data_IF_097729933236
#
_entry.id   IF_097729933236
#
_cell.length_a   1.000
_cell.length_b   1.000
_cell.length_c   1.000
_cell.angle_alpha   90.00
_cell.angle_beta   90.00
_cell.angle_gamma   90.00
#
_symmetry.space_group_name_H-M   'P 1'
#
loop_
_entity.id
_entity.type
_entity.pdbx_description
1 polymer ?
#
# COMPACT_ATOMS: atom_id res chain seq x y z
N UNK A 1 -6.84 19.94 4.09
CA UNK A 1 -6.25 19.26 4.50
C UNK A 1 -6.16 17.90 2.89
N UNK A 2 -5.32 18.32 2.66
CA UNK A 2 -4.95 17.75 1.17
C UNK A 2 -5.20 15.72 1.37
N UNK A 3 -5.82 15.23 0.54
CA UNK A 3 -6.14 13.40 -0.05
C UNK A 3 -4.75 13.16 -0.18
N UNK A 4 -4.34 11.67 -0.33
CA UNK A 4 -3.29 11.43 -1.01
C UNK A 4 -3.74 11.20 -2.68
N UNK A 5 -3.22 11.13 -3.27
CA UNK A 5 -3.61 11.46 -4.96
C UNK A 5 -3.58 9.73 -4.97
N UNK A 6 -3.96 9.22 -6.64
CA UNK A 6 -3.71 7.97 -6.63
C UNK A 6 -2.26 7.27 -7.38
N UNK A 7 -2.15 6.59 -7.00
CA UNK A 7 -0.75 6.41 -8.04
C UNK A 7 -0.60 6.65 -9.55
N UNK A 8 0.24 6.62 -9.96
CA UNK A 8 0.58 6.82 -11.31
C UNK A 8 -0.15 6.20 -11.84
N UNK A 9 -0.79 6.65 -13.06
CA UNK A 9 -1.56 5.93 -13.89
C UNK A 9 -1.37 5.01 -15.12
N UNK A 10 -2.31 4.65 -16.02
CA UNK A 10 -2.16 4.30 -17.66
C UNK A 10 -1.20 2.93 -17.71
N UNK A 11 -1.11 2.37 -16.41
CA UNK A 11 -0.06 0.67 -16.37
C UNK A 11 1.37 0.99 -15.61
N UNK A 12 1.63 2.28 -15.63
CA UNK A 12 3.15 2.76 -14.86
C UNK A 12 3.08 2.34 -13.46
N UNK A 13 2.46 2.34 -12.99
CA UNK A 13 2.47 1.67 -11.24
C UNK A 13 2.79 0.18 -11.72
N UNK A 14 1.74 -0.46 -12.33
CA UNK A 14 2.06 -1.83 -12.75
C UNK A 14 3.26 -2.20 -13.09
N UNK A 15 4.13 -1.41 -14.01
CA UNK A 15 5.45 -1.75 -14.81
C UNK A 15 6.39 -2.05 -13.39
N UNK A 16 6.27 -0.85 -12.42
CA UNK A 16 7.46 -0.79 -11.66
C UNK A 16 7.04 -1.07 -10.34
N UNK A 17 6.30 -2.19 -9.78
CA UNK A 17 5.44 -2.28 -8.51
C UNK A 17 6.32 -3.62 -8.26
N UNK A 18 7.55 -4.27 -8.91
CA UNK A 18 7.64 -5.82 -8.69
C UNK A 18 8.33 -5.67 -7.69
N UNK A 19 8.69 -4.67 -6.88
CA UNK A 19 9.30 -4.75 -5.16
C UNK A 19 8.24 -4.76 -4.57
N UNK A 20 6.59 -4.31 -4.37
CA UNK A 20 5.64 -4.79 -3.71
C UNK A 20 4.83 -5.67 -3.90
N UNK A 21 5.14 -6.43 -4.82
CA UNK A 21 4.54 -7.59 -5.18
C UNK A 21 5.68 -8.78 -4.79
N UNK A 22 6.97 -8.78 -4.27
CA UNK A 22 7.96 -9.67 -3.56
C UNK A 22 7.88 -9.64 -1.88
N UNK A 23 7.64 -7.88 -1.76
CA UNK A 23 7.07 -8.34 -0.31
C UNK A 23 5.37 -8.81 0.19
N UNK A 24 4.04 -8.58 -0.77
CA UNK A 24 2.98 -9.25 -0.69
C UNK A 24 3.33 -10.39 -0.59
N UNK A 25 4.21 -11.32 -1.35
CA UNK A 25 4.62 -12.47 -1.54
C UNK A 25 4.77 -13.67 -0.09
N UNK A 26 5.56 -13.02 0.67
CA UNK A 26 5.99 -12.85 2.24
C UNK A 26 4.50 -13.54 2.95
N UNK A 27 3.64 -13.01 2.56
CA UNK A 27 2.16 -12.82 3.59
C UNK A 27 1.34 -14.09 2.34
N UNK A 28 1.67 -15.14 1.40
CA UNK A 28 1.17 -15.41 0.78
C UNK A 28 0.26 -17.14 1.60
N UNK A 29 1.49 -17.80 2.23
CA UNK A 29 1.26 -18.94 3.33
C UNK A 29 0.19 -18.77 4.07
N UNK A 30 0.13 -17.23 4.87
CA UNK A 30 -0.77 -16.75 5.76
C UNK A 30 -2.59 -16.90 5.40
N UNK A 31 -2.16 -16.20 3.79
CA UNK A 31 -3.36 -15.62 3.17
C UNK A 31 -3.82 -16.98 2.47
N UNK A 32 -3.24 -18.08 2.23
CA UNK A 32 -3.94 -19.38 2.23
C UNK A 32 -4.48 -20.41 3.71
N UNK A 33 -3.52 -20.07 4.41
CA UNK A 33 -3.99 -20.21 6.18
C UNK A 33 -5.46 -19.78 5.81
N UNK A 34 -5.62 -18.48 5.76
CA UNK A 34 -6.78 -17.86 6.07
C UNK A 34 -8.03 -18.13 4.83
N UNK A 35 -7.95 -18.47 3.67
CA UNK A 35 -8.72 -18.50 3.01
C UNK A 35 -9.33 -19.29 3.35
N UNK A 36 -8.25 -20.96 3.45
CA UNK A 36 -8.68 -22.81 4.29
C UNK A 36 -10.06 -22.51 4.99
N UNK A 37 -10.45 -21.65 6.18
CA UNK A 37 -11.18 -21.70 7.16
C UNK A 37 -12.37 -20.51 6.85
N UNK A 38 -12.38 -19.64 6.47
CA UNK A 38 -13.08 -18.28 6.29
C UNK A 38 -15.08 -19.42 5.57
N UNK A 39 -15.84 -18.50 6.46
CA UNK A 39 -17.22 -18.47 6.10
C UNK A 39 -17.36 -18.24 5.02
N UNK A 40 -18.54 -19.07 3.87
CA UNK A 40 -19.27 -18.28 2.59
C UNK A 40 -20.32 -17.33 3.76
N UNK A 41 -20.87 -16.47 3.03
CA UNK A 41 -22.11 -15.81 3.09
C UNK A 41 -23.03 -15.97 3.15
N UNK A 42 -24.64 -15.57 3.57
CA UNK A 42 -25.68 -16.40 3.73
C UNK A 42 -26.28 -16.61 2.18
N UNK A 43 -25.92 -15.78 1.69
CA UNK A 43 -26.64 -16.19 0.03
C UNK A 43 -25.66 -18.04 -0.69
N UNK A 44 -24.81 -18.55 0.08
CA UNK A 44 -23.93 -19.31 -0.10
C UNK A 44 -22.74 -18.87 -1.42
N UNK A 45 -21.90 -17.74 -1.05
CA UNK A 45 -20.78 -17.12 -2.15
C UNK A 45 -19.64 -17.22 -0.58
N UNK A 46 -18.64 -16.81 -1.68
CA UNK A 46 -17.19 -16.23 -0.90
C UNK A 46 -17.14 -15.39 -1.43
N UNK A 47 -16.57 -13.84 -0.57
CA UNK A 47 -16.22 -12.81 -0.90
C UNK A 47 -15.06 -12.66 -0.48
N UNK A 48 -13.89 -12.22 -1.58
CA UNK A 48 -12.56 -11.45 -1.18
C UNK A 48 -12.79 -9.78 -1.66
N UNK A 49 -12.02 -9.46 -0.21
CA UNK A 49 -11.67 -8.02 -0.76
C UNK A 49 -10.53 -7.46 -0.48
N UNK A 50 -10.12 -6.90 -1.78
CA UNK A 50 -8.52 -6.51 -1.85
C UNK A 50 -8.59 -4.36 -1.38
N UNK A 51 -8.56 -4.17 -0.47
CA UNK A 51 -7.87 -2.94 -0.18
C UNK A 51 -6.98 -2.05 -0.55
N UNK A 52 -6.57 -1.24 -1.48
CA UNK A 52 -5.87 -0.64 -2.21
C UNK A 52 -5.53 -1.53 -3.32
N UNK A 53 -5.90 -1.55 -4.32
CA UNK A 53 -5.77 -2.44 -5.51
C UNK A 53 -4.52 -1.97 -6.33
N UNK A 54 -4.61 -0.65 -6.59
CA UNK A 54 -4.22 0.40 -7.69
C UNK A 54 -4.68 -0.10 -9.18
N UNK A 55 -3.50 -0.38 -9.77
CA UNK A 55 -4.12 -0.96 -11.26
C UNK A 55 -3.86 -2.69 -11.30
N UNK A 56 -4.08 -3.46 -10.20
CA UNK A 56 -4.32 -4.37 -10.01
C UNK A 56 -3.64 -5.47 -10.61
N UNK A 57 -2.00 -5.18 -11.00
CA UNK A 57 -1.05 -6.43 -11.02
C UNK A 57 -0.77 -7.12 -9.85
N UNK A 58 -0.57 -6.04 -8.82
CA UNK A 58 -0.02 -6.85 -7.57
C UNK A 58 -1.21 -7.41 -6.57
N UNK A 59 -2.21 -7.53 -7.23
CA UNK A 59 -3.59 -8.49 -6.91
C UNK A 59 -4.10 -9.40 -7.38
N UNK A 60 -2.83 -10.08 -8.48
CA UNK A 60 -3.38 -11.31 -9.27
C UNK A 60 -3.13 -12.25 -8.81
N UNK A 61 -1.85 -12.16 -8.11
CA UNK A 61 -0.87 -13.39 -7.47
C UNK A 61 -1.67 -13.99 -5.89
N UNK A 62 -1.94 -13.01 -4.86
CA UNK A 62 -2.70 -13.02 -3.84
C UNK A 62 -3.93 -13.68 -4.57
N UNK A 63 -4.67 -13.25 -5.30
CA UNK A 63 -6.27 -13.69 -5.09
C UNK A 63 -6.10 -14.94 -6.06
N UNK A 64 -5.20 -15.21 -6.78
CA UNK A 64 -5.30 -16.48 -7.29
C UNK A 64 -4.90 -17.42 -6.17
N UNK A 65 -4.06 -17.43 -5.08
CA UNK A 65 -3.51 -18.21 -4.30
C UNK A 65 -4.60 -18.35 -3.59
N UNK A 66 -5.19 -17.44 -2.85
CA UNK A 66 -6.87 -17.35 -2.30
C UNK A 66 -7.85 -18.20 -2.98
N UNK A 67 -8.25 -18.19 -4.00
CA UNK A 67 -9.07 -18.50 -4.73
C UNK A 67 -8.77 -20.09 -4.94
N UNK A 68 -7.79 -20.36 -5.26
CA UNK A 68 -7.05 -21.98 -5.47
C UNK A 68 -7.25 -22.62 -4.08
N UNK A 69 -7.05 -22.22 -3.16
CA UNK A 69 -7.10 -22.41 -1.64
C UNK A 69 -8.71 -22.59 -1.04
N UNK A 70 -9.37 -21.94 -1.43
CA UNK A 70 -11.21 -21.77 -1.01
C UNK A 70 -11.82 -22.69 -1.88
N UNK A 71 -11.09 -23.09 -3.57
CA UNK A 71 -11.60 -24.46 -4.49
C UNK A 71 -11.57 -25.68 -3.38
N UNK A 72 -10.13 -25.53 -2.91
CA UNK A 72 -10.05 -27.23 -2.03
C UNK A 72 -10.68 -27.55 -1.25
N UNK A 73 -11.11 -26.34 -0.09
CA UNK A 73 -12.20 -26.47 0.97
C UNK A 73 -13.31 -26.31 0.74
N UNK A 74 -14.50 -25.58 -0.12
CA UNK A 74 -15.66 -25.46 -0.19
C UNK A 74 -15.66 -26.08 -1.74
N UNK A 75 -17.35 -26.03 -1.88
CA UNK A 75 -17.89 -26.79 -3.15
C UNK A 75 -17.37 -26.15 -4.59
N UNK A 76 -17.25 -26.96 -5.62
CA UNK A 76 -16.08 -26.48 -6.70
C UNK A 76 -17.19 -25.44 -7.27
N UNK A 77 -18.64 -25.51 -6.98
CA UNK A 77 -19.47 -24.53 -8.43
C UNK A 77 -19.83 -23.27 -7.44
N UNK A 78 -19.22 -23.54 -6.15
CA UNK A 78 -19.36 -22.46 -5.01
C UNK A 78 -19.09 -20.57 -5.51
N UNK A 79 -20.10 -19.73 -5.70
CA UNK A 79 -19.60 -18.46 -6.47
C UNK A 79 -18.62 -17.79 -5.61
N UNK A 80 -17.61 -17.43 -6.14
CA UNK A 80 -16.65 -15.97 -5.47
C UNK A 80 -16.54 -15.20 -6.45
N UNK A 81 -16.74 -14.02 -5.46
CA UNK A 81 -16.49 -12.62 -5.68
C UNK A 81 -15.38 -12.51 -5.30
N UNK A 82 -14.02 -11.45 -6.45
CA UNK A 82 -13.29 -10.57 -5.75
C UNK A 82 -13.81 -9.18 -6.15
N UNK A 83 -13.88 -8.29 -4.96
CA UNK A 83 -13.86 -6.50 -5.38
C UNK A 83 -12.81 -5.85 -4.51
N UNK A 84 -11.87 -5.45 -5.71
CA UNK A 84 -11.12 -4.19 -5.49
C UNK A 84 -11.61 -2.93 -5.27
N UNK A 85 -11.15 -2.12 -4.43
CA UNK A 85 -10.92 -0.99 -3.42
C UNK A 85 -9.62 -0.39 -3.68
N UNK A 86 -10.00 0.82 -3.90
CA UNK A 86 -8.93 1.85 -4.02
C UNK A 86 -9.81 3.38 -4.04
N UNK A 87 -8.96 4.51 -4.01
CA UNK A 87 -9.50 5.84 -4.04
C UNK A 87 -10.40 5.74 -5.29
N UNK A 88 -11.20 7.22 -5.39
CA UNK A 88 -12.46 7.18 -6.76
C UNK A 88 -11.36 7.39 -7.74
N UNK A 89 -10.52 8.19 -7.68
CA UNK A 89 -9.29 8.54 -8.83
C UNK A 89 -8.20 7.43 -9.45
N UNK A 90 -8.72 6.46 -9.08
CA UNK A 90 -7.73 5.14 -8.98
C UNK A 90 -7.83 4.49 -11.05
N UNK A 91 -6.99 3.99 -11.47
CA UNK A 91 -7.29 3.95 -12.81
C UNK A 91 -8.45 1.89 -12.86
N UNK A 92 -9.45 2.45 -12.46
CA UNK A 92 -9.99 0.62 -13.06
C UNK A 92 -10.50 0.99 -14.43
N UNK A 93 -10.20 1.46 -15.14
CA UNK A 93 -9.79 1.04 -16.73
C UNK A 93 -8.71 -0.44 -16.62
N UNK A 94 -7.63 0.17 -16.32
CA UNK A 94 -6.37 -0.46 -16.35
C UNK A 94 -6.00 -1.80 -15.30
N UNK A 95 -6.64 -1.38 -14.08
CA UNK A 95 -7.93 -2.79 -13.11
C UNK A 95 -7.78 -3.59 -13.58
N UNK A 96 -9.49 -3.13 -14.87
CA UNK A 96 -9.92 -4.49 -15.46
C UNK A 96 -9.80 -5.05 -16.29
N UNK A 97 -8.28 -4.47 -17.20
CA UNK A 97 -7.88 -4.76 -18.57
C UNK A 97 -6.61 -6.08 -17.87
N UNK A 98 -6.10 -5.35 -16.42
CA UNK A 98 -4.89 -6.77 -15.65
C UNK A 98 -5.93 -7.75 -15.76
N UNK A 99 -6.98 -7.48 -14.83
CA UNK A 99 -7.62 -8.67 -14.66
C UNK A 99 -8.31 -9.71 -15.83
N UNK A 100 -8.84 -8.46 -16.91
CA UNK A 100 -8.96 -9.62 -18.14
C UNK A 100 -8.09 -10.00 -19.02
N UNK A 101 -6.53 -10.05 -19.19
CA UNK A 101 -6.10 -9.63 -20.06
C UNK A 101 -4.93 -10.48 -19.61
N UNK A 102 -3.65 -10.54 -18.34
CA UNK A 102 -2.78 -10.63 -17.87
C UNK A 102 -2.93 -12.57 -17.73
N UNK A 103 -1.46 -13.02 -18.49
CA UNK A 103 -1.55 -14.08 -18.47
C UNK A 103 -1.77 -14.90 -16.85
N UNK A 104 -1.52 -14.21 -15.83
CA UNK A 104 -1.01 -14.54 -14.42
C UNK A 104 -2.77 -14.26 -13.60
N UNK A 105 -3.99 -14.05 -14.59
CA UNK A 105 -5.06 -13.72 -13.69
C UNK A 105 -5.71 -14.46 -13.00
N UNK A 106 -6.21 -14.53 -12.26
CA UNK A 106 -7.04 -15.41 -11.46
C UNK A 106 -8.90 -15.40 -11.86
N UNK A 107 -9.18 -14.31 -12.82
CA UNK A 107 -10.30 -14.68 -13.43
C UNK A 107 -10.68 -16.08 -14.23
N UNK A 108 -11.82 -16.35 -13.99
CA UNK A 108 -12.25 -18.15 -14.63
C UNK A 108 -13.73 -18.54 -13.71
N UNK A 109 -14.11 -19.29 -14.26
CA UNK A 109 -15.00 -20.15 -14.10
C UNK A 109 -15.87 -19.62 -12.87
N UNK A 110 -17.07 -19.46 -12.94
CA UNK A 110 -17.53 -18.90 -11.08
C UNK A 110 -16.68 -17.79 -10.78
N UNK A 111 -15.68 -17.21 -10.91
CA UNK A 111 -15.37 -16.40 -10.38
C UNK A 111 -15.57 -14.74 -10.69
N UNK A 112 -16.41 -13.98 -10.10
CA UNK A 112 -16.93 -12.54 -10.25
C UNK A 112 -16.01 -11.14 -10.23
N UNK A 113 -15.18 -10.56 -10.62
CA UNK A 113 -14.67 -9.34 -10.49
C UNK A 113 -15.14 -7.78 -10.20
N UNK A 114 -15.70 -7.04 -9.36
CA UNK A 114 -16.13 -5.75 -9.48
C UNK A 114 -15.25 -4.83 -8.80
N UNK A 115 -15.59 -3.48 -9.13
CA UNK A 115 -14.65 -2.44 -8.10
C UNK A 115 -15.21 -1.28 -7.74
N UNK A 116 -14.97 -0.85 -6.26
CA UNK A 116 -15.41 0.06 -5.42
C UNK A 116 -14.28 1.22 -5.72
N UNK A 117 -14.67 2.75 -6.23
CA UNK A 117 -13.96 3.52 -6.07
C UNK A 117 -14.22 4.43 -4.37
N UNK A 118 -13.59 3.97 -3.03
CA UNK A 118 -13.81 4.46 -2.16
C UNK A 118 -12.65 4.04 -1.25
N UNK A 119 -12.30 5.49 -0.49
CA UNK A 119 -10.96 4.84 0.63
C UNK A 119 -11.21 4.22 1.40
N UNK A 120 -10.56 3.02 1.66
CA UNK A 120 -10.17 1.94 2.80
C UNK A 120 -10.75 2.42 4.20
N UNK A 121 -10.97 3.86 4.64
CA UNK A 121 -11.08 4.35 6.18
C UNK A 121 -12.33 4.40 6.27
N UNK A 122 -13.36 4.60 5.20
CA UNK A 122 -14.75 4.49 5.13
C UNK A 122 -15.44 3.41 4.90
N UNK A 123 -16.63 2.57 5.73
CA UNK A 123 -17.70 1.36 5.13
C UNK A 123 -17.58 1.50 3.45
N UNK A 124 -17.22 0.06 3.12
CA UNK A 124 -17.12 0.28 1.26
C UNK A 124 -18.33 -0.61 0.87
N UNK A 125 -18.65 -2.11 1.83
CA UNK A 125 -18.70 -2.92 1.20
C UNK A 125 -19.85 -3.31 2.47
N UNK A 126 -21.15 -3.78 1.56
CA UNK A 126 -22.37 -3.95 2.86
C UNK A 126 -21.99 -4.67 4.24
N UNK A 127 -22.70 -4.79 5.40
CA UNK A 127 -21.87 -5.32 6.63
C UNK A 127 -22.60 -7.01 6.54
N UNK A 128 -21.38 -7.83 7.00
CA UNK A 128 -20.90 -8.74 7.04
C UNK A 128 -21.64 -9.94 5.97
N UNK A 129 -20.72 -9.27 4.56
CA UNK A 129 -20.27 -9.35 2.79
C UNK A 129 -19.31 -10.10 2.44
N UNK A 130 -18.41 -10.00 3.68
CA UNK A 130 -16.88 -10.24 3.13
C UNK A 130 -16.50 -11.48 4.14
N UNK A 131 -15.84 -12.33 3.37
CA UNK A 131 -15.49 -13.82 3.87
C UNK A 131 -13.47 -13.52 4.40
N UNK A 132 -13.24 -12.88 3.21
CA UNK A 132 -11.64 -12.79 3.18
C UNK A 132 -11.28 -11.35 3.29
N UNK A 133 -10.50 -10.85 4.07
CA UNK A 133 -9.90 -9.09 3.38
C UNK A 133 -8.71 -9.39 3.37
N UNK A 134 -8.23 -8.69 2.14
CA UNK A 134 -6.69 -8.60 2.31
C UNK A 134 -6.33 -7.07 1.93
N UNK A 135 -5.17 -6.85 2.54
CA UNK A 135 -4.20 -5.38 2.23
C UNK A 135 -2.52 -5.50 1.64
N UNK A 136 -1.96 -4.91 0.71
CA UNK A 136 -0.73 -5.31 0.46
C UNK A 136 -0.24 -3.94 0.31
N UNK A 137 0.71 -3.19 1.05
CA UNK A 137 1.71 -2.48 1.19
C UNK A 137 0.69 -0.65 0.53
N UNK A 138 -0.43 -0.67 1.03
CA UNK A 138 -1.42 0.44 1.67
C UNK A 138 -1.62 0.43 2.55
N UNK A 139 -1.24 0.16 3.75
CA UNK A 139 -2.00 1.11 4.98
C UNK A 139 -1.02 2.00 5.52
N UNK A 140 0.05 2.36 5.18
CA UNK A 140 1.06 3.43 5.52
C UNK A 140 0.59 4.52 5.21
N UNK A 141 -0.35 4.65 3.75
CA UNK A 141 -0.74 6.09 3.56
C UNK A 141 -2.00 6.23 4.61
N UNK A 142 -2.23 7.87 4.49
CA UNK A 142 -3.30 8.14 5.75
C UNK A 142 -4.34 8.81 4.36
N UNK A 143 -5.07 9.12 5.55
CA UNK A 143 -6.48 9.59 5.11
C UNK A 143 -6.48 10.80 4.55
N UNK A 144 -5.75 11.58 5.15
CA UNK A 144 -5.33 12.57 4.93
C UNK A 144 -4.31 13.33 5.67
N UNK A 145 -2.67 14.52 5.01
CA UNK A 145 -2.07 15.11 5.56
C UNK A 145 -2.75 15.67 6.84
N UNK A 146 -2.10 15.62 7.65
CA UNK A 146 -3.15 16.31 9.21
C UNK A 146 -2.28 18.00 9.33
N UNK A 147 -1.45 18.07 8.60
CA UNK A 147 -0.90 19.61 8.95
C UNK A 147 0.76 19.55 8.36
N UNK A 148 1.40 20.83 7.82
CA UNK A 148 2.96 20.77 7.31
C UNK A 148 3.79 19.67 7.91
N UNK A 149 4.76 19.70 7.36
CA UNK A 149 5.88 19.14 8.19
C UNK A 149 7.08 20.01 7.42
N UNK A 150 8.48 19.82 7.98
CA UNK A 150 9.43 20.89 7.42
C UNK A 150 10.02 20.28 6.63
N UNK A 151 9.60 19.26 5.65
CA UNK A 151 9.71 18.16 4.48
C UNK A 151 9.22 17.78 4.01
N UNK A 152 9.36 16.35 3.38
CA UNK A 152 8.85 15.63 2.34
C UNK A 152 8.73 14.71 3.23
N UNK A 153 9.10 14.00 3.81
CA UNK A 153 9.11 12.68 4.81
C UNK A 153 8.65 12.68 6.15
N UNK A 154 8.02 11.85 6.81
CA UNK A 154 7.44 12.23 8.12
C UNK A 154 8.50 12.22 9.19
N UNK A 155 9.63 11.63 8.51
CA UNK A 155 10.88 11.84 9.64
C UNK A 155 11.58 12.95 9.89
N UNK A 156 11.60 14.15 8.84
CA UNK A 156 12.04 15.63 8.31
C UNK A 156 11.55 16.28 9.23
N UNK A 157 9.81 15.91 10.03
CA UNK A 157 9.37 16.79 11.08
C UNK A 157 9.87 16.87 12.01
N UNK A 158 9.65 18.55 12.80
CA UNK A 158 9.78 18.26 14.30
C UNK A 158 9.01 17.55 14.88
N UNK A 159 9.43 17.14 16.48
CA UNK A 159 8.70 16.45 17.08
C UNK A 159 7.17 16.83 17.38
N UNK A 160 6.61 17.94 17.74
CA UNK A 160 5.05 18.50 17.54
C UNK A 160 4.29 17.82 16.07
N UNK A 161 5.12 17.96 14.84
CA UNK A 161 4.65 17.23 13.77
C UNK A 161 4.50 16.31 13.25
N UNK A 162 5.82 15.52 14.02
CA UNK A 162 5.86 13.87 13.71
C UNK A 162 4.12 13.50 14.60
N UNK A 163 4.67 13.63 16.32
CA UNK A 163 3.14 13.64 17.18
C UNK A 163 1.82 13.91 16.70
N UNK A 164 1.74 14.74 15.40
CA UNK A 164 0.21 15.09 15.26
C UNK A 164 0.00 14.56 13.85
N UNK A 165 1.41 13.51 13.00
CA UNK A 165 1.09 12.70 12.14
C UNK A 165 1.16 11.24 12.76
N UNK A 166 1.89 11.19 14.10
CA UNK A 166 1.08 9.39 14.52
C UNK A 166 -0.28 9.49 15.13
N UNK A 167 -0.78 10.87 15.63
CA UNK A 167 -2.07 10.48 15.82
C UNK A 167 -3.31 10.10 14.81
N UNK A 168 -2.88 11.03 13.79
CA UNK A 168 -3.51 10.63 12.44
C UNK A 168 -3.54 9.29 12.23
N UNK A 169 -2.50 8.59 11.90
CA UNK A 169 -2.10 7.03 12.01
C UNK A 169 -2.39 6.46 12.61
N UNK A 170 -2.68 6.93 14.32
CA UNK A 170 -3.33 5.85 15.32
C UNK A 170 -5.12 5.69 14.66
N UNK A 171 -5.37 7.14 14.62
CA UNK A 171 -7.01 7.27 14.20
C UNK A 171 -7.37 6.54 13.29
N UNK A 172 -6.94 6.65 12.06
CA UNK A 172 -6.75 5.71 10.61
C UNK A 172 -7.00 4.45 10.76
N UNK A 173 -5.68 4.18 11.58
CA UNK A 173 -6.07 2.77 12.00
C UNK A 173 -6.73 1.93 12.45
N UNK A 174 -7.38 3.09 13.51
CA UNK A 174 -8.44 2.32 14.41
C UNK A 174 -9.85 2.33 13.50
N UNK A 175 -9.80 3.73 12.64
CA UNK A 175 -11.05 3.57 11.78
C UNK A 175 -11.19 2.55 10.53
N UNK A 176 -10.24 2.05 10.15
CA UNK A 176 -10.11 1.15 8.85
C UNK A 176 -10.43 -0.30 9.99
N UNK A 177 -10.11 -0.98 11.07
CA UNK A 177 -10.47 -1.73 11.72
C UNK A 177 -11.86 -1.91 11.84
N UNK A 178 -12.51 -0.69 12.54
CA UNK A 178 -13.89 -0.46 12.74
C UNK A 178 -14.27 -0.63 11.80
N UNK A 179 -14.37 -0.21 10.29
CA UNK A 179 -15.00 -0.19 8.91
C UNK A 179 -14.99 -1.94 8.89
N UNK A 180 -13.89 -3.26 8.70
CA UNK A 180 -13.54 -4.01 8.39
C UNK A 180 -14.43 -5.07 9.08
N UNK A 181 -14.54 -4.48 10.47
CA UNK A 181 -15.17 -5.33 11.59
C UNK A 181 -16.75 -5.39 11.44
N UNK A 182 -17.13 -4.39 10.84
CA UNK A 182 -18.26 -4.62 10.43
C UNK A 182 -18.87 -5.07 8.74
N UNK A 183 -18.08 -5.21 7.63
CA UNK A 183 -18.06 -5.55 6.54
C UNK A 183 -17.80 -7.31 6.66
N UNK A 184 -17.00 -7.73 7.65
CA UNK A 184 -16.67 -9.29 7.31
C UNK A 184 -17.05 -9.69 7.70
N UNK A 185 -17.40 -11.09 7.88
CA UNK A 185 -18.35 -12.21 8.17
C UNK A 185 -17.89 -12.64 9.55
N UNK A 186 -18.37 -12.80 10.79
CA UNK A 186 -18.30 -13.95 11.71
C UNK A 186 -17.16 -15.04 11.58
N UNK A 187 -16.43 -14.66 12.06
CA UNK A 187 -15.37 -15.63 12.21
C UNK A 187 -14.38 -15.62 10.26
N UNK A 188 -14.78 -14.90 9.74
CA UNK A 188 -13.99 -13.63 8.61
C UNK A 188 -12.77 -13.34 9.28
N UNK A 189 -11.85 -13.58 8.50
CA UNK A 189 -10.55 -13.10 8.43
C UNK A 189 -9.87 -11.93 7.16
N UNK A 190 -8.70 -11.32 7.96
CA UNK A 190 -8.22 -9.88 7.22
C UNK A 190 -6.51 -10.62 7.64
N UNK A 191 -6.16 -10.33 6.07
CA UNK A 191 -4.86 -10.38 6.14
C UNK A 191 -4.21 -9.25 5.60
N UNK A 192 -3.45 -8.92 6.25
CA UNK A 192 -2.43 -7.58 5.50
C UNK A 192 -0.86 -7.07 5.72
N UNK A 193 -0.17 -7.18 4.49
CA UNK A 193 0.88 -6.97 4.56
C UNK A 193 1.22 -5.53 4.53
N UNK A 194 1.94 -4.67 5.22
CA UNK A 194 2.55 -3.20 5.24
C UNK A 194 3.53 -3.28 5.33
N UNK A 195 3.83 -1.67 4.67
CA UNK A 195 5.57 -1.20 5.02
C UNK A 195 5.39 -0.82 6.82
N UNK A 196 6.57 -0.63 7.49
CA UNK A 196 6.71 -0.87 8.88
C UNK A 196 7.99 0.03 9.11
N UNK A 197 8.06 0.67 10.40
CA UNK A 197 8.69 1.17 11.00
C UNK A 197 9.71 1.08 12.15
N UNK A 198 10.57 0.88 12.43
CA UNK A 198 11.68 0.18 13.75
C UNK A 198 10.90 1.02 14.94
N UNK A 199 11.51 0.80 16.59
CA UNK A 199 11.26 1.35 17.53
C UNK A 199 11.61 2.81 17.57
N UNK A 200 12.12 2.76 16.76
CA UNK A 200 12.81 4.41 16.53
C UNK A 200 12.19 4.94 15.58
N UNK A 201 11.33 5.06 14.73
CA UNK A 201 10.70 5.17 13.56
C UNK A 201 10.95 5.35 12.02
N UNK A 202 12.00 4.62 12.40
CA UNK A 202 12.51 4.66 10.45
C UNK A 202 12.20 3.95 9.63
N UNK A 203 11.48 3.83 8.70
CA UNK A 203 10.88 2.65 7.78
C UNK A 203 12.00 2.26 6.75
N UNK A 204 13.24 2.65 7.06
CA UNK A 204 14.31 2.05 5.89
C UNK A 204 14.66 2.96 4.70
N UNK A 205 13.33 3.77 4.21
CA UNK A 205 13.65 4.68 3.13
C UNK A 205 14.33 6.04 3.78
N UNK A 206 14.97 6.37 4.49
CA UNK A 206 15.47 7.56 4.86
C UNK A 206 16.35 7.89 4.17
N UNK A 207 17.26 7.73 4.14
CA UNK A 207 18.45 7.79 2.88
C UNK A 207 18.00 8.30 1.61
N UNK A 208 17.17 7.50 0.70
CA UNK A 208 16.55 8.00 -0.24
C UNK A 208 15.59 8.92 -0.38
N UNK A 209 14.78 8.99 0.64
CA UNK A 209 14.02 10.59 0.89
C UNK A 209 14.72 12.05 1.70
N UNK A 210 16.20 11.93 1.95
CA UNK A 210 16.90 12.65 2.24
C UNK A 210 17.46 13.18 1.20
N UNK A 211 18.42 12.28 0.17
CA UNK A 211 18.63 12.74 -0.95
C UNK A 211 17.92 13.08 -1.56
N UNK A 212 16.12 12.71 -1.94
CA UNK A 212 15.26 13.39 -3.07
C UNK A 212 15.22 15.05 -2.20
N UNK A 213 14.74 15.31 -1.38
CA UNK A 213 15.04 16.53 -0.36
C UNK A 213 15.99 17.01 -1.00
N UNK A 214 16.94 16.55 -0.81
CA UNK A 214 18.16 17.70 -0.93
C UNK A 214 18.38 18.06 -2.59
N UNK A 215 17.86 17.54 -3.18
CA UNK A 215 17.81 18.00 -4.79
C UNK A 215 16.43 18.82 -4.83
N UNK A 216 15.48 18.83 -4.56
CA UNK A 216 14.68 19.48 -4.61
C UNK A 216 14.98 20.99 -3.73
N UNK A 217 15.73 20.98 -2.56
CA UNK A 217 16.22 22.07 -1.99
C UNK A 217 17.12 23.12 -3.04
N UNK A 218 17.92 21.98 -3.84
CA UNK A 218 18.88 22.58 -4.77
C UNK A 218 18.50 23.10 -6.23
N UNK A 219 17.16 22.37 -5.99
CA UNK A 219 16.39 23.06 -7.69
C UNK A 219 15.43 24.16 -7.26
N UNK A 220 15.30 24.39 -5.43
CA UNK A 220 14.48 25.49 -5.16
C UNK A 220 15.36 26.67 -5.49
N UNK A 221 16.92 26.57 -4.51
CA UNK A 221 17.52 27.43 -4.66
C UNK A 221 18.04 28.21 -6.00
N UNK A 222 18.25 27.47 -6.82
CA UNK A 222 18.17 27.33 -8.68
C UNK A 222 17.03 28.13 -9.41
N UNK A 223 15.76 28.07 -8.56
CA UNK A 223 14.97 28.39 -9.87
C UNK A 223 14.51 27.35 -10.21
N UNK A 224 14.42 26.55 -10.15
CA UNK A 224 13.96 25.45 -11.35
C UNK A 224 12.72 24.96 -10.76
N UNK A 225 12.64 24.50 -9.18
CA UNK A 225 11.35 24.21 -8.31
C UNK A 225 11.13 25.65 -7.85
N UNK A 226 9.52 25.91 -7.79
CA UNK A 226 8.91 27.09 -6.74
C UNK A 226 9.19 26.65 -5.71
N UNK A 227 9.35 27.67 -4.36
CA UNK A 227 9.36 27.65 -3.09
C UNK A 227 7.94 27.05 -2.48
N UNK A 228 8.38 25.79 -1.79
CA UNK A 228 7.15 25.13 -1.04
C UNK A 228 5.98 24.89 -1.92
N UNK A 229 6.75 24.37 -3.22
CA UNK A 229 5.55 23.86 -4.15
C UNK A 229 5.44 21.87 -3.84
N UNK A 230 6.92 21.39 -3.24
CA UNK A 230 6.07 20.10 -2.93
C UNK A 230 5.42 19.84 -1.76
N UNK A 231 4.42 19.21 -1.86
CA UNK A 231 3.56 18.91 -0.62
C UNK A 231 4.24 17.43 0.04
N UNK A 232 3.98 17.29 1.28
CA UNK A 232 4.66 16.13 2.04
C UNK A 232 4.11 15.03 1.24
N UNK A 233 4.62 13.80 1.83
CA UNK A 233 4.03 12.01 1.10
C UNK A 233 3.25 12.23 2.19
N UNK A 234 1.48 11.80 2.29
CA UNK A 234 1.16 11.41 3.30
C UNK A 234 0.81 10.15 3.69
N UNK A 235 2.04 9.74 4.06
CA UNK A 235 2.35 8.52 4.83
C UNK A 235 3.13 8.43 6.18
N UNK A 236 2.63 7.54 6.77
CA UNK A 236 3.12 6.67 7.87
C UNK A 236 3.38 5.39 8.05
N UNK A 237 4.73 5.30 8.58
CA UNK A 237 5.40 3.88 8.63
C UNK A 237 5.16 3.44 10.29
N UNK A 238 4.28 2.38 10.36
CA UNK A 238 3.86 2.56 12.16
C UNK A 238 4.51 1.61 12.65
N UNK A 239 5.29 1.84 13.86
CA UNK A 239 6.02 0.92 14.29
C UNK A 239 5.06 -0.32 15.09
N UNK A 240 5.28 -1.39 15.27
CA UNK A 240 5.21 -2.16 16.03
C UNK A 240 4.05 -2.29 17.11
N UNK A 241 4.55 -1.35 18.01
CA UNK A 241 3.86 -0.48 19.47
C UNK A 241 2.20 0.21 18.71
N UNK A 242 2.69 0.56 17.83
CA UNK A 242 1.77 1.44 17.19
C UNK A 242 0.48 0.15 16.11
N UNK A 243 1.28 -0.35 15.78
CA UNK A 243 0.30 -1.58 14.80
C UNK A 243 -0.76 -2.41 16.63
N UNK A 244 0.15 -3.08 17.06
CA UNK A 244 -0.67 -3.12 18.64
C UNK A 244 -1.56 -2.38 19.41
N UNK A 245 -1.66 -1.05 19.01
CA UNK A 245 -2.36 -0.51 19.83
C UNK A 245 -3.65 -0.12 20.37
N UNK A 246 -4.59 -0.40 19.07
CA UNK A 246 -6.18 -1.02 18.76
C UNK A 246 -6.62 -2.32 19.27
N UNK A 247 -5.97 -3.49 19.50
CA UNK A 247 -6.27 -4.71 19.62
C UNK A 247 -6.75 -4.70 20.54
N UNK A 248 -6.92 -4.19 22.10
CA UNK A 248 -7.56 -4.17 23.07
C UNK A 248 -8.83 -3.50 23.27
N UNK A 249 -9.24 -2.93 22.33
CA UNK A 249 -10.20 -2.54 22.28
C UNK A 249 -11.01 -2.68 20.78
N UNK A 250 -10.52 -2.99 19.89
CA UNK A 250 -11.21 -3.87 18.22
C UNK A 250 -11.93 -4.95 18.33
N UNK A 251 -12.93 -5.05 17.58
CA UNK A 251 -13.57 -6.34 17.27
C UNK A 251 -12.69 -7.17 16.40
N UNK A 252 -11.66 -7.38 16.72
CA UNK A 252 -10.66 -8.32 15.99
C UNK A 252 -10.01 -9.12 17.25
N UNK A 253 -9.18 -9.61 16.99
CA UNK A 253 -8.09 -10.91 17.54
C UNK A 253 -6.84 -11.34 16.80
N UNK A 254 -5.91 -10.34 17.27
CA UNK A 254 -4.83 -10.18 16.34
C UNK A 254 -3.82 -11.69 16.38
N UNK A 255 -4.52 -12.51 15.20
CA UNK A 255 -4.44 -14.17 15.66
C UNK A 255 -2.87 -14.58 15.21
N UNK A 256 -1.88 -13.65 14.03
CA UNK A 256 -0.25 -13.44 13.56
C UNK A 256 0.22 -12.17 13.48
N UNK A 257 1.24 -11.75 13.78
CA UNK A 257 2.03 -10.82 14.06
C UNK A 257 2.99 -11.01 13.45
N UNK A 258 3.97 -10.64 12.46
CA UNK A 258 5.66 -11.06 12.07
C UNK A 258 5.91 -9.41 11.57
N UNK A 259 7.30 -9.04 12.08
CA UNK A 259 8.21 -8.35 10.97
C UNK A 259 9.14 -8.86 10.48
N UNK A 260 8.90 -8.64 9.24
CA UNK A 260 10.30 -8.40 8.68
C UNK A 260 11.38 -7.69 7.88
N UNK A 261 12.42 -7.63 7.93
CA UNK A 261 13.42 -6.87 7.38
C UNK A 261 13.93 -7.40 5.92
N UNK A 262 13.52 -6.79 4.50
CA UNK A 262 14.26 -7.62 3.34
C UNK A 262 15.12 -6.49 3.15
N UNK A 263 15.97 -7.14 2.49
CA UNK A 263 17.56 -6.00 1.87
C UNK A 263 16.42 -5.13 0.55
N UNK A 264 17.33 -4.54 -0.13
CA UNK A 264 16.67 -3.78 -1.00
C UNK A 264 16.51 -4.53 -2.13
N UNK A 265 14.95 -4.75 -2.58
CA UNK A 265 14.28 -5.46 -3.33
C UNK A 265 15.31 -5.21 -4.53
N UNK A 266 15.18 -3.89 -5.43
CA UNK A 266 15.89 -3.15 -6.39
C UNK A 266 17.45 -3.82 -6.57
N UNK A 267 18.20 -3.79 -5.54
CA UNK A 267 19.32 -4.11 -5.79
C UNK A 267 19.49 -5.56 -5.52
N UNK A 268 18.48 -6.58 -5.42
CA UNK A 268 18.64 -7.85 -5.47
C UNK A 268 17.95 -8.17 -6.66
N UNK A 269 17.41 -7.33 -7.59
CA UNK A 269 16.86 -7.34 -8.68
C UNK A 269 18.40 -7.09 -10.02
N UNK A 270 19.12 -6.26 -9.38
CA UNK A 270 20.20 -5.78 -10.31
C UNK A 270 21.50 -6.51 -9.96
N UNK A 271 21.51 -8.30 -10.50
CA UNK A 271 22.31 -8.95 -10.87
C UNK A 271 23.61 -8.78 -11.44
N UNK A 272 23.51 -7.92 -12.14
CA UNK A 272 25.00 -7.23 -12.98
C UNK A 272 25.64 -5.85 -11.95
N UNK A 273 24.88 -5.83 -10.99
CA UNK A 273 25.35 -4.57 -10.33
C UNK A 273 25.82 -3.22 -10.66
N UNK A 274 24.69 -2.54 -11.66
CA UNK A 274 25.02 -1.61 -12.81
C UNK A 274 24.45 -0.84 -11.30
N UNK A 275 25.05 0.08 -11.47
CA UNK A 275 24.66 1.20 -10.33
C UNK A 275 24.05 2.41 -10.93
N UNK A 276 24.38 2.72 -12.38
CA UNK A 276 23.20 3.34 -12.89
C UNK A 276 21.66 3.00 -13.39
N UNK A 277 22.05 1.91 -13.48
CA UNK A 277 20.57 0.85 -13.86
C UNK A 277 19.70 0.98 -12.20
N UNK A 278 20.21 0.75 -11.24
CA UNK A 278 20.12 0.80 -9.43
C UNK A 278 19.50 1.89 -9.77
N UNK A 279 20.23 3.39 -9.72
CA UNK A 279 19.93 4.66 -10.03
C UNK A 279 18.48 5.01 -10.37
N UNK A 280 18.31 4.58 -11.81
CA UNK A 280 17.28 4.38 -12.45
C UNK A 280 16.31 4.11 -11.91
N UNK A 281 16.36 2.74 -11.29
CA UNK A 281 14.90 1.53 -10.79
C UNK A 281 14.11 2.63 -9.27
N UNK A 282 15.75 2.91 -8.46
CA UNK A 282 14.87 3.59 -7.09
C UNK A 282 14.42 4.93 -7.57
N UNK A 283 14.94 5.76 -8.74
CA UNK A 283 13.95 7.00 -8.80
C UNK A 283 12.74 6.50 -9.65
N UNK A 284 12.82 5.83 -10.37
CA UNK A 284 11.22 5.66 -10.79
C UNK A 284 10.45 4.70 -9.99
N UNK A 285 10.91 3.71 -8.87
CA UNK A 285 9.88 3.41 -8.02
C UNK A 285 9.03 4.58 -6.91
N UNK A 286 10.23 5.50 -6.99
CA UNK A 286 9.73 7.35 -5.88
C UNK A 286 8.64 7.35 -6.94
N UNK A 287 9.26 8.15 -7.87
CA UNK A 287 8.45 8.69 -9.15
C UNK A 287 6.70 8.32 -9.24
N UNK A 288 6.90 6.83 -9.59
CA UNK A 288 5.20 6.24 -9.33
C UNK A 288 4.69 6.00 -8.06
N UNK A 289 5.44 5.82 -7.32
CA UNK A 289 4.78 5.59 -5.89
C UNK A 289 4.30 7.18 -5.24
N UNK A 290 5.25 7.99 -5.34
CA UNK A 290 4.94 9.42 -4.28
C UNK A 290 5.11 10.34 -5.19
N UNK A 291 5.65 10.46 -6.66
CA UNK A 291 5.30 11.64 -7.45
C UNK A 291 4.31 12.03 -7.51
N UNK A 292 3.02 11.07 -7.56
CA UNK A 292 1.59 12.44 -7.60
C UNK A 292 1.27 13.43 -6.50
N UNK A 293 1.30 12.46 -5.22
CA UNK A 293 0.93 13.29 -3.94
C UNK A 293 2.15 14.46 -3.73
N UNK A 294 3.76 14.54 -3.89
CA UNK A 294 4.28 15.42 -3.97
C UNK A 294 4.37 16.50 -5.21
N UNK A 295 4.03 16.26 -6.38
CA UNK A 295 3.71 17.56 -7.13
C UNK A 295 2.35 17.58 -7.26
N UNK A 296 1.23 17.44 -6.07
CA UNK A 296 0.18 17.98 -6.42
C UNK A 296 -0.14 19.60 -6.61
N UNK A 297 0.81 20.54 -5.62
CA UNK A 297 0.28 21.81 -5.81
C UNK A 297 0.97 22.05 -7.14
N UNK A 298 2.14 21.43 -7.92
CA UNK A 298 2.71 22.04 -9.10
C UNK A 298 1.94 21.90 -10.35
N UNK A 299 1.37 23.03 -10.82
CA UNK A 299 0.32 23.65 -11.92
C UNK A 299 0.78 21.98 -13.20
N UNK A 300 -0.78 22.44 -13.82
CA UNK A 300 -0.37 20.68 -14.63
C UNK A 300 0.37 21.19 -15.90
N UNK A 301 0.57 22.32 -16.68
CA UNK A 301 1.42 22.64 -17.55
C UNK A 301 2.80 22.58 -16.82
N UNK A 302 2.95 22.65 -15.93
CA UNK A 302 4.66 22.56 -15.17
C UNK A 302 4.98 21.31 -15.13
N UNK A 303 4.13 20.30 -14.19
CA UNK A 303 4.24 19.14 -13.86
C UNK A 303 5.48 18.07 -14.13
N UNK A 304 4.59 17.64 -15.74
CA UNK A 304 5.59 17.29 -16.36
C UNK A 304 7.66 16.92 -16.55
N UNK A 305 7.37 18.54 -16.90
CA UNK A 305 8.91 19.07 -16.94
C UNK A 305 9.50 19.03 -15.67
N UNK A 306 9.07 19.18 -14.54
CA UNK A 306 9.42 19.52 -12.62
C UNK A 306 9.82 17.89 -12.52
N UNK A 307 8.89 16.83 -13.08
CA UNK A 307 8.65 15.87 -12.84
C UNK A 307 10.14 14.61 -13.08
N UNK A 308 10.10 15.00 -14.50
CA UNK A 308 11.09 14.49 -15.63
C UNK A 308 12.63 15.35 -14.49
N UNK A 309 12.87 15.83 -14.64
CA UNK A 309 13.92 17.24 -13.93
C UNK A 309 14.38 15.99 -12.70
N UNK A 310 13.36 16.52 -11.73
CA UNK A 310 13.50 16.00 -10.25
C UNK A 310 13.83 14.25 -9.91
N UNK A 311 12.84 13.43 -10.94
CA UNK A 311 13.40 12.13 -10.94
C UNK A 311 13.87 11.45 -11.55
N UNK A 312 13.72 12.06 -13.27
CA UNK A 312 14.36 10.75 -14.36
C UNK A 312 16.04 11.67 -13.96
N UNK A 313 16.43 13.00 -14.21
CA UNK A 313 17.92 13.60 -14.41
C UNK A 313 18.62 13.50 -13.13
N UNK A 314 18.15 14.60 -11.84
CA UNK A 314 19.05 14.93 -10.88
C UNK A 314 18.84 13.95 -9.40
N UNK A 315 17.17 12.96 -9.45
CA UNK A 315 17.37 12.20 -8.30
C UNK A 315 18.21 10.96 -9.00
N UNK A 316 18.27 10.78 -9.74
CA UNK A 316 18.94 9.32 -10.85
C UNK A 316 20.49 9.70 -10.52
N UNK A 317 20.85 11.03 -10.83
CA UNK A 317 21.91 11.18 -10.74
C UNK A 317 22.94 11.28 -9.57
N UNK A 318 21.71 11.81 -8.28
CA UNK A 318 22.47 12.07 -6.86
C UNK A 318 22.62 10.40 -6.43
N UNK A 319 21.65 9.73 -6.57
CA UNK A 319 21.60 8.22 -6.34
C UNK A 319 22.87 7.16 -6.98
N UNK A 320 22.86 7.68 -8.15
CA UNK A 320 24.40 6.80 -8.42
C UNK A 320 25.77 7.43 -8.68
N UNK A 321 25.91 8.36 -8.01
CA UNK A 321 27.26 8.94 -7.26
C UNK A 321 27.11 8.81 -5.97
N UNK A 322 26.06 8.54 -5.31
CA UNK A 322 26.34 8.41 -4.06
C UNK A 322 26.01 6.73 -3.88
N UNK A 323 27.08 5.43 -3.54
CA UNK A 323 26.85 4.24 -3.03
C UNK A 323 26.27 4.18 -1.60
N UNK A 324 25.84 4.97 -1.07
CA UNK A 324 25.27 4.31 0.51
C UNK A 324 23.77 4.35 0.34
N UNK A 325 23.45 5.16 -0.40
CA UNK A 325 22.13 5.80 -0.74
C UNK A 325 21.11 4.33 -1.33
N UNK A 326 20.60 3.99 -0.58
CA UNK A 326 19.86 2.70 -0.60
C UNK A 326 18.70 2.34 0.35
N UNK A 327 17.61 1.48 0.61
CA UNK A 327 17.09 1.19 1.59
C UNK A 327 16.67 -0.44 1.97
N UNK A 328 16.11 -0.76 2.89
CA UNK A 328 15.94 -1.58 3.56
C UNK A 328 14.38 -1.77 3.84
N UNK A 329 13.70 -3.01 3.29
CA UNK A 329 12.29 -2.67 3.39
C UNK A 329 11.68 -3.10 4.73
N UNK A 330 11.15 -2.52 5.55
CA UNK A 330 10.42 -2.94 7.02
C UNK A 330 8.82 -3.50 6.69
N UNK A 331 8.78 -4.54 6.62
CA UNK A 331 7.41 -5.16 6.97
C UNK A 331 6.76 -5.89 8.15
N UNK A 332 5.19 -5.16 8.37
CA UNK A 332 4.42 -5.96 9.39
C UNK A 332 3.67 -6.88 8.37
N UNK A 333 3.28 -7.95 8.43
CA UNK A 333 2.44 -9.00 8.31
C UNK A 333 1.75 -9.90 9.25
N UNK A 334 0.38 -9.92 9.15
CA UNK A 334 -0.44 -9.81 9.98
C UNK A 334 -1.48 -10.42 9.76
N UNK A 335 -2.41 -11.35 10.53
CA UNK A 335 -3.71 -12.19 9.94
C UNK A 335 -4.45 -11.53 11.78
N UNK A 336 -5.73 -11.30 11.37
CA UNK A 336 -6.91 -11.31 12.02
C UNK A 336 -7.89 -11.90 11.85
N UNK A 337 -8.44 -11.90 13.30
CA UNK A 337 -10.00 -12.65 12.61
C UNK A 337 -11.03 -11.82 13.25
N UNK A 338 -11.90 -12.02 12.42
CA UNK A 338 -12.90 -10.86 13.48
C UNK A 338 -14.03 -11.85 14.39
N UNK A 339 -13.59 -10.86 15.63
CA UNK A 339 -14.53 -11.81 16.71
C UNK A 339 -16.25 -11.93 16.66
N UNK A 340 -16.38 -12.63 17.34
CA UNK A 340 -18.12 -12.18 17.31
C UNK A 340 -18.76 -12.17 18.44
N UNK A 341 -19.55 -11.20 17.83
CA UNK A 341 -20.29 -10.35 18.67
C UNK A 341 -20.84 -11.18 20.28
N UNK A 342 -20.22 -10.96 20.85
CA UNK A 342 -20.60 -11.47 22.61
C UNK A 342 -21.89 -11.53 22.81
N UNK A 343 -22.83 -12.24 22.43
CA UNK A 343 -24.14 -11.98 22.30
C UNK A 343 -24.86 -10.98 23.44
N UNK A 344 -25.79 -10.39 22.28
CA UNK A 344 -26.35 -9.57 23.16
C UNK A 344 -28.27 -10.29 23.33
#
# INVERSE_FOLDING_TARGET
>A
MTQPEAMAGGGQYNEHSTAQLSAAARAFPLLRSAAAVVPPTSDGSLTIADYGCSEGRNSLAPMRAAIEEMRRVHPADMPISVVHTDLPLNDFSSLFATVADDPGTYAGPGVYTSAVGRSFYRHILPPRSVSLGWSSIALHWLSAAPGPLDGMWYTDGTQSQRDRWARRAGDDWARFLDARSRELLPGGRLVIVVGSADSAGYSGAETVMTTLRRVADDMTETGRLPTMSLTPIPAWYRTTAEWHAPFPHAAFTLDHFEEVVLGDPIAEQNVEGDRGQYARDVAEAIRVSFGPSLLAAIPHEDRAAIEHELFTERLTDAINQDTTVGFDWRLAIMMLSRRDAVGE
#
